data_IF_560942658555
#
_entry.id   IF_560942658555
#
_cell.length_a   1.000
_cell.length_b   1.000
_cell.length_c   1.000
_cell.angle_alpha   90.00
_cell.angle_beta   90.00
_cell.angle_gamma   90.00
#
_symmetry.space_group_name_H-M   'P 1'
#
loop_
_entity.id
_entity.type
_entity.pdbx_description
1 polymer ?
#
# COMPACT_ATOMS: atom_id res chain seq x y z
N UNK A 1 -19.57 -17.18 37.39
CA UNK A 1 -18.95 -17.74 36.13
C UNK A 1 -19.57 -16.87 35.04
N UNK A 2 -20.15 -15.50 34.96
CA UNK A 2 -20.32 -14.45 34.15
C UNK A 2 -19.19 -13.15 33.97
N UNK A 3 -18.52 -13.32 35.22
CA UNK A 3 -17.00 -12.21 35.58
C UNK A 3 -16.37 -12.97 34.82
N UNK A 4 -15.52 -13.91 34.47
CA UNK A 4 -14.44 -14.55 34.26
C UNK A 4 -14.43 -14.93 32.41
N UNK A 5 -15.85 -14.94 32.18
CA UNK A 5 -15.89 -14.81 30.64
C UNK A 5 -15.69 -13.86 29.92
N UNK A 6 -16.31 -12.57 30.60
CA UNK A 6 -16.04 -10.85 30.20
C UNK A 6 -14.67 -10.56 30.38
N UNK A 7 -13.68 -11.29 31.71
CA UNK A 7 -12.47 -10.67 31.59
C UNK A 7 -11.55 -11.53 30.70
N UNK A 8 -11.63 -12.47 30.15
CA UNK A 8 -11.38 -13.46 29.10
C UNK A 8 -11.14 -12.97 27.85
N UNK A 9 -12.31 -12.79 27.25
CA UNK A 9 -12.93 -12.11 26.47
C UNK A 9 -12.02 -10.40 26.24
N UNK A 10 -12.54 -9.75 27.33
CA UNK A 10 -11.46 -8.29 27.08
C UNK A 10 -9.52 -8.66 26.57
N UNK A 11 -9.02 -9.67 27.54
CA UNK A 11 -7.70 -9.98 26.98
C UNK A 11 -7.28 -10.67 25.76
N UNK A 12 -8.61 -11.11 25.81
CA UNK A 12 -8.41 -11.77 24.00
C UNK A 12 -8.58 -10.68 22.84
N UNK A 13 -9.44 -9.58 23.31
CA UNK A 13 -9.55 -8.76 22.14
C UNK A 13 -8.34 -7.87 22.11
N UNK A 14 -7.61 -7.52 23.10
CA UNK A 14 -6.64 -6.23 23.93
C UNK A 14 -5.33 -6.81 23.36
N UNK A 15 -5.08 -8.44 23.39
CA UNK A 15 -4.01 -9.15 22.97
C UNK A 15 -4.00 -9.47 21.03
N UNK A 16 -5.04 -9.06 20.41
CA UNK A 16 -5.70 -9.16 18.76
C UNK A 16 -5.23 -7.76 18.19
N UNK A 17 -5.21 -7.04 19.36
CA UNK A 17 -5.29 -5.42 18.56
C UNK A 17 -3.83 -5.30 18.80
N UNK A 18 -3.19 -5.54 19.82
CA UNK A 18 -1.58 -5.29 20.02
C UNK A 18 -0.63 -5.95 18.98
N UNK A 19 -1.39 -7.30 18.41
CA UNK A 19 -0.83 -8.47 17.46
C UNK A 19 -1.18 -7.70 16.30
N UNK A 20 -2.53 -6.82 15.69
CA UNK A 20 -2.45 -5.73 14.55
C UNK A 20 -1.35 -4.85 14.25
N UNK A 21 -1.82 -3.82 15.69
CA UNK A 21 -0.68 -2.71 15.74
C UNK A 21 0.72 -2.90 15.46
N UNK A 22 1.46 -4.14 16.04
CA UNK A 22 2.41 -4.23 16.08
C UNK A 22 3.47 -4.34 14.40
N UNK A 23 2.58 -4.99 13.37
CA UNK A 23 2.77 -4.41 12.11
C UNK A 23 2.92 -3.81 11.91
N UNK A 24 3.09 -2.46 11.96
CA UNK A 24 3.49 -1.05 12.17
C UNK A 24 4.68 -1.24 12.42
N UNK A 25 5.28 -1.46 13.74
CA UNK A 25 6.18 -1.61 14.61
C UNK A 25 7.35 -2.52 13.81
N UNK A 26 7.01 -3.58 12.88
CA UNK A 26 7.54 -4.74 12.27
C UNK A 26 8.00 -3.84 11.15
N UNK A 27 6.99 -3.34 10.10
CA UNK A 27 6.86 -2.80 8.88
C UNK A 27 7.84 -1.39 8.82
N UNK A 28 8.09 -0.24 10.09
CA UNK A 28 8.54 0.97 9.60
C UNK A 28 9.57 0.86 11.06
N UNK A 29 11.04 -0.03 11.66
CA UNK A 29 11.49 0.12 12.95
C UNK A 29 12.07 1.44 12.93
N UNK A 30 12.39 2.08 11.81
CA UNK A 30 13.34 3.57 11.90
C UNK A 30 12.41 4.40 12.43
N UNK A 31 10.77 4.39 12.40
CA UNK A 31 10.26 5.44 12.66
C UNK A 31 9.11 5.07 13.89
N UNK A 32 8.47 4.05 13.87
CA UNK A 32 7.73 3.73 14.74
C UNK A 32 8.99 2.95 16.28
N UNK A 33 8.03 3.15 17.27
CA UNK A 33 9.03 2.44 18.58
C UNK A 33 8.28 1.12 19.08
N UNK A 34 7.00 1.54 19.08
CA UNK A 34 6.26 0.66 20.42
C UNK A 34 5.15 0.66 19.85
N UNK A 35 3.87 -0.07 20.39
CA UNK A 35 2.06 -0.11 20.77
C UNK A 35 1.99 -0.08 22.03
N UNK A 36 1.46 1.15 22.54
CA UNK A 36 0.85 1.25 23.87
C UNK A 36 0.13 1.51 24.09
N UNK A 37 -1.19 1.27 24.96
CA UNK A 37 -3.00 1.87 25.10
C UNK A 37 -3.31 2.42 24.39
N UNK A 38 -3.31 1.36 23.09
CA UNK A 38 -4.42 2.12 21.63
C UNK A 38 -3.84 3.04 21.03
N UNK A 39 -2.21 3.36 21.23
CA UNK A 39 -1.63 4.58 20.50
C UNK A 39 -0.41 3.57 19.46
N UNK A 40 0.05 4.20 18.70
CA UNK A 40 1.44 3.34 17.88
C UNK A 40 2.16 4.99 18.15
N UNK A 41 3.09 4.63 18.67
CA UNK A 41 4.38 5.62 19.55
C UNK A 41 5.83 5.74 18.72
N UNK A 42 5.99 6.77 17.86
CA UNK A 42 6.88 7.13 16.86
C UNK A 42 8.19 7.20 17.57
N UNK A 43 9.22 6.92 16.70
CA UNK A 43 10.55 7.45 17.73
C UNK A 43 10.64 8.80 18.39
N UNK A 44 10.59 9.60 17.88
CA UNK A 44 9.95 10.98 18.50
C UNK A 44 8.77 11.29 19.77
N UNK A 45 8.63 10.19 19.77
CA UNK A 45 7.62 10.16 21.24
C UNK A 45 6.12 10.50 20.75
N UNK A 46 6.12 10.78 19.91
CA UNK A 46 4.36 11.46 19.35
C UNK A 46 3.82 10.01 19.33
N UNK A 47 2.40 10.11 19.74
CA UNK A 47 1.52 9.44 20.00
C UNK A 47 0.48 9.56 18.45
N UNK A 48 -0.03 8.80 17.53
CA UNK A 48 -0.85 8.48 16.90
C UNK A 48 -1.73 7.73 17.25
N UNK A 49 -3.65 7.52 17.26
CA UNK A 49 -4.67 6.90 17.95
C UNK A 49 -4.19 5.66 16.79
N UNK A 50 -4.42 4.10 17.30
CA UNK A 50 -4.47 3.59 16.74
C UNK A 50 -5.77 2.78 16.19
N UNK A 51 -6.76 2.91 16.85
CA UNK A 51 -8.44 2.46 16.93
C UNK A 51 -9.57 3.16 17.62
N UNK A 52 -9.82 3.79 16.91
CA UNK A 52 -10.74 5.61 16.93
C UNK A 52 -12.20 4.85 17.90
N UNK A 53 -12.56 3.11 17.91
CA UNK A 53 -13.28 2.93 18.09
C UNK A 53 -14.64 2.97 17.95
N UNK A 54 -14.77 3.55 16.43
CA UNK A 54 -16.10 3.30 15.79
C UNK A 54 -16.07 2.06 14.96
N UNK A 55 -17.81 1.44 16.04
CA UNK A 55 -17.93 0.17 15.21
C UNK A 55 -18.64 0.22 13.90
N UNK A 56 -18.98 -0.85 13.15
CA UNK A 56 -19.75 -1.05 12.08
C UNK A 56 -19.31 -0.25 11.19
N UNK A 57 -18.22 0.88 10.84
CA UNK A 57 -17.83 1.46 9.70
C UNK A 57 -17.88 0.81 8.07
N UNK A 58 -19.06 1.05 7.56
CA UNK A 58 -19.39 0.64 6.21
C UNK A 58 -18.03 0.69 5.07
N UNK A 59 -17.78 0.35 4.19
CA UNK A 59 -16.08 0.40 3.11
C UNK A 59 -16.43 1.72 2.51
N UNK A 60 -17.73 2.53 2.50
CA UNK A 60 -16.93 4.08 2.24
C UNK A 60 -16.80 5.20 3.31
N UNK A 61 -17.09 4.67 4.13
CA UNK A 61 -16.50 5.25 5.75
C UNK A 61 -15.52 5.14 6.16
N UNK A 62 -14.72 3.61 5.72
CA UNK A 62 -13.49 3.49 5.95
C UNK A 62 -12.34 4.24 4.83
N UNK A 63 -13.01 4.33 3.80
CA UNK A 63 -12.29 5.05 2.84
C UNK A 63 -12.48 6.42 3.08
N UNK A 64 -12.90 7.34 3.90
CA UNK A 64 -13.27 8.86 3.77
C UNK A 64 -12.83 8.53 5.12
N UNK A 65 -13.00 8.02 5.93
CA UNK A 65 -12.76 8.32 7.87
C UNK A 65 -12.21 7.23 8.68
N UNK A 66 -11.10 7.00 7.82
CA UNK A 66 -10.19 5.48 8.46
C UNK A 66 -10.05 5.62 10.07
N UNK A 67 -9.49 4.47 10.88
CA UNK A 67 -8.66 4.90 11.68
C UNK A 67 -7.61 4.07 11.28
N UNK A 68 -6.27 4.09 11.43
CA UNK A 68 -5.06 3.44 11.13
C UNK A 68 -5.00 1.86 11.54
N UNK A 69 -6.18 1.61 12.45
CA UNK A 69 -6.55 0.02 12.34
C UNK A 69 -7.08 -0.18 11.23
N UNK A 70 -8.18 0.65 10.45
CA UNK A 70 -8.67 0.39 9.54
C UNK A 70 -8.03 -0.57 8.44
N UNK A 71 -6.46 0.23 8.33
CA UNK A 71 -5.91 0.10 6.82
C UNK A 71 -5.57 -1.45 7.12
N UNK A 72 -5.31 -2.35 8.62
CA UNK A 72 -5.20 -3.68 8.34
C UNK A 72 -6.63 -4.56 8.33
N UNK A 73 -7.88 -3.99 7.96
CA UNK A 73 -9.47 -4.32 7.80
C UNK A 73 -9.33 -5.78 6.78
N UNK A 74 -8.76 -4.97 5.78
CA UNK A 74 -8.47 -5.77 4.61
C UNK A 74 -7.01 -6.71 4.56
N UNK A 75 -6.93 -8.12 4.73
CA UNK A 75 -5.99 -8.88 4.52
C UNK A 75 -5.56 -8.74 3.02
N UNK A 76 -3.96 -8.77 2.55
CA UNK A 76 -3.61 -8.99 1.48
C UNK A 76 -2.89 -10.24 1.22
N UNK A 77 -3.55 -10.43 0.16
CA UNK A 77 -3.05 -11.71 -0.39
C UNK A 77 -1.66 -12.29 -1.54
N UNK A 78 -1.09 -12.35 -0.68
CA UNK A 78 0.36 -12.57 -1.82
C UNK A 78 0.34 -13.50 -2.88
N UNK A 79 1.26 -13.50 -4.11
CA UNK A 79 1.23 -14.37 -5.13
C UNK A 79 1.52 -15.89 -4.73
N UNK A 80 2.77 -15.70 -3.75
CA UNK A 80 3.07 -16.99 -3.03
C UNK A 80 1.80 -17.45 -2.32
N UNK A 81 0.90 -17.08 -1.97
CA UNK A 81 -0.24 -17.50 -0.88
C UNK A 81 -1.45 -18.37 -1.86
N UNK A 82 -1.38 -17.03 -2.80
CA UNK A 82 -2.52 -17.65 -3.79
C UNK A 82 -2.46 -17.28 -5.22
N UNK A 83 -1.90 -17.95 -5.68
CA UNK A 83 -1.91 -17.06 -7.16
C UNK A 83 -3.16 -16.96 -8.29
N UNK A 84 -4.13 -18.01 -7.58
CA UNK A 84 -5.59 -17.96 -8.81
C UNK A 84 -6.14 -16.60 -7.87
N UNK A 85 -6.01 -15.98 -6.75
CA UNK A 85 -6.84 -15.00 -5.92
C UNK A 85 -7.21 -14.20 -6.47
N UNK A 86 -9.06 -13.71 -6.76
CA UNK A 86 -9.92 -13.44 -7.28
C UNK A 86 -10.39 -12.58 -5.87
N UNK A 87 -10.37 -11.01 -6.01
CA UNK A 87 -10.47 -10.65 -4.77
C UNK A 87 -12.79 -10.19 -4.90
N UNK A 88 -13.04 -9.93 -3.83
CA UNK A 88 -14.56 -9.99 -3.55
C UNK A 88 -14.91 -8.97 -3.03
N UNK A 89 -16.28 -8.73 -4.01
CA UNK A 89 -16.59 -6.75 -3.55
C UNK A 89 -15.92 -6.76 -2.33
N UNK A 90 -15.71 -5.16 -2.35
CA UNK A 90 -14.65 -4.12 -1.24
C UNK A 90 -13.50 -4.73 -0.94
N UNK A 91 -13.19 -6.24 -1.15
CA UNK A 91 -11.89 -6.89 -1.03
C UNK A 91 -10.50 -5.76 -1.67
N UNK A 92 -10.44 -4.48 -1.12
CA UNK A 92 -9.14 -3.89 -1.22
C UNK A 92 -7.83 -3.19 -0.69
N UNK A 93 -7.75 -4.22 0.13
CA UNK A 93 -5.90 -4.57 0.66
C UNK A 93 -5.02 -3.09 0.28
N UNK A 94 -5.15 -2.45 1.10
CA UNK A 94 -4.48 -0.91 0.74
C UNK A 94 -5.25 0.31 0.59
N UNK A 95 -6.47 0.18 -0.12
CA UNK A 95 -7.31 1.47 -0.39
C UNK A 95 -7.74 2.23 0.79
N UNK A 96 -8.02 1.54 1.92
CA UNK A 96 -8.15 2.06 3.42
C UNK A 96 -6.36 2.82 3.45
N UNK A 97 -6.95 3.56 3.68
CA UNK A 97 -5.41 4.84 4.00
C UNK A 97 -6.30 5.87 5.01
N UNK A 98 -5.10 5.92 6.46
CA UNK A 98 -5.14 6.96 7.33
C UNK A 98 -4.19 7.56 6.71
N UNK A 99 -4.90 8.90 6.66
CA UNK A 99 -3.53 9.94 5.17
C UNK A 99 -2.94 10.83 6.81
N UNK A 100 -3.03 10.87 8.06
CA UNK A 100 -2.22 11.47 8.74
C UNK A 100 -0.89 10.62 9.36
N UNK A 101 -1.05 9.14 8.83
CA UNK A 101 0.08 8.30 8.88
C UNK A 101 1.02 8.73 7.77
N UNK A 102 0.50 8.93 6.82
CA UNK A 102 1.29 8.98 5.32
C UNK A 102 2.29 10.53 5.34
N UNK A 103 1.35 11.89 5.95
CA UNK A 103 1.53 12.61 6.43
C UNK A 103 2.82 12.41 7.48
N UNK A 104 2.83 12.21 8.30
CA UNK A 104 3.91 12.28 9.41
C UNK A 104 5.13 11.48 9.21
N UNK A 105 4.79 10.31 7.92
CA UNK A 105 6.19 9.60 7.79
C UNK A 105 6.89 10.08 6.61
N UNK A 106 5.72 10.71 5.35
CA UNK A 106 6.68 11.36 3.90
C UNK A 106 6.69 12.65 3.74
N UNK A 107 5.91 13.26 4.87
CA UNK A 107 5.55 14.57 4.31
C UNK A 107 4.35 15.41 4.69
N UNK A 108 3.60 16.35 4.81
CA UNK A 108 2.43 17.00 5.56
C UNK A 108 1.82 17.76 4.14
N UNK A 109 2.57 18.37 3.24
CA UNK A 109 2.23 19.10 2.05
C UNK A 109 3.68 18.54 0.78
N UNK A 110 3.48 19.03 -0.34
CA UNK A 110 3.88 18.96 -1.43
C UNK A 110 5.54 19.23 -1.25
N UNK A 111 5.92 20.61 -0.29
CA UNK A 111 7.19 21.09 0.05
C UNK A 111 7.93 19.94 0.32
N UNK A 112 7.23 19.69 1.47
CA UNK A 112 7.86 18.54 2.36
C UNK A 112 8.27 17.51 1.93
N UNK A 113 7.74 16.91 1.11
CA UNK A 113 7.61 15.54 0.30
C UNK A 113 8.83 15.54 -0.71
N UNK A 114 8.88 16.81 -1.29
CA UNK A 114 9.45 17.25 -2.60
C UNK A 114 11.18 16.67 -2.20
N UNK A 115 11.65 17.65 -0.58
CA UNK A 115 12.87 17.90 0.35
C UNK A 115 13.19 16.31 0.80
N UNK A 116 12.47 15.43 0.20
CA UNK A 116 12.39 13.65 0.54
C UNK A 116 12.59 12.47 -0.60
N UNK A 117 12.11 13.26 -1.64
CA UNK A 117 12.41 12.71 -3.29
C UNK A 117 13.64 13.14 -3.61
N UNK A 118 14.17 11.57 -4.58
CA UNK A 118 15.15 11.45 -5.53
C UNK A 118 15.02 10.72 -6.52
N UNK A 119 16.03 10.83 -7.45
CA UNK A 119 15.70 10.46 -8.75
C UNK A 119 16.26 9.05 -8.94
N UNK A 120 15.92 8.05 -9.04
CA UNK A 120 16.23 6.83 -9.82
C UNK A 120 16.26 6.86 -11.13
N UNK A 121 17.26 5.89 -11.54
CA UNK A 121 16.93 5.36 -13.27
C UNK A 121 16.32 3.80 -12.92
N UNK A 122 15.42 3.62 -13.80
CA UNK A 122 14.11 2.72 -13.73
C UNK A 122 14.64 1.65 -14.80
N UNK A 123 14.89 0.51 -15.05
CA UNK A 123 15.40 -0.59 -15.96
C UNK A 123 16.48 0.07 -16.73
N UNK A 124 17.57 0.20 -16.44
CA UNK A 124 18.68 1.24 -16.77
C UNK A 124 18.96 0.78 -18.03
N UNK A 125 19.07 -0.51 -18.55
CA UNK A 125 19.81 -0.84 -20.03
C UNK A 125 18.55 -0.97 -20.35
N UNK A 126 17.55 -1.12 -20.51
CA UNK A 126 16.09 -1.41 -21.65
C UNK A 126 14.99 0.21 -21.36
N UNK A 127 14.93 0.51 -20.42
CA UNK A 127 14.07 2.01 -20.34
C UNK A 127 14.45 3.08 -20.01
N UNK A 128 15.64 3.40 -19.07
CA UNK A 128 16.13 4.08 -18.76
C UNK A 128 15.29 5.41 -18.11
N UNK A 129 14.37 4.98 -17.73
CA UNK A 129 12.92 6.31 -17.27
C UNK A 129 13.42 7.01 -16.07
N UNK A 130 13.76 8.12 -15.97
CA UNK A 130 13.96 8.59 -14.81
C UNK A 130 12.51 8.91 -13.78
N UNK A 131 12.84 8.29 -12.60
CA UNK A 131 11.45 8.50 -11.88
C UNK A 131 12.09 9.10 -10.57
N UNK A 132 10.86 9.89 -10.24
CA UNK A 132 11.14 10.64 -8.78
C UNK A 132 10.12 9.87 -7.77
N UNK A 133 11.62 9.40 -6.54
CA UNK A 133 10.39 8.47 -5.16
C UNK A 133 10.84 8.87 -4.33
N UNK A 134 10.46 8.20 -3.17
CA UNK A 134 10.86 9.00 -1.74
C UNK A 134 11.93 7.87 -1.10
N UNK A 135 13.07 8.43 -0.50
CA UNK A 135 13.92 8.09 0.07
C UNK A 135 13.98 7.69 1.45
N UNK A 136 12.57 7.82 1.87
CA UNK A 136 12.33 7.25 3.58
C UNK A 136 12.08 5.75 2.95
N UNK A 137 12.31 5.13 4.30
CA UNK A 137 12.16 3.66 3.89
C UNK A 137 12.74 2.97 3.43
N UNK A 138 13.74 3.45 2.66
CA UNK A 138 14.64 3.47 1.63
C UNK A 138 13.98 3.02 0.39
N UNK A 139 13.02 3.56 0.04
CA UNK A 139 12.13 3.10 -1.38
C UNK A 139 12.88 3.16 -2.26
N UNK A 140 13.36 3.75 -2.53
CA UNK A 140 14.37 5.04 -3.78
C UNK A 140 15.37 3.35 -3.89
N UNK A 141 16.16 2.84 -2.82
CA UNK A 141 17.11 1.43 -3.14
C UNK A 141 16.15 0.38 -3.44
N UNK A 142 14.85 -0.21 -2.33
CA UNK A 142 14.09 -0.99 -2.75
C UNK A 142 13.28 -1.10 -4.48
N UNK A 143 13.37 0.04 -5.21
CA UNK A 143 13.08 0.19 -6.47
C UNK A 143 14.16 0.50 -7.45
N UNK A 144 15.05 0.35 -6.90
CA UNK A 144 16.31 0.46 -7.61
C UNK A 144 16.75 -1.64 -7.94
N UNK A 145 16.57 -2.27 -6.81
CA UNK A 145 16.68 -3.81 -6.24
C UNK A 145 15.90 -3.95 -7.39
N UNK A 146 14.11 -3.65 -7.37
CA UNK A 146 13.14 -4.45 -8.11
C UNK A 146 13.62 -4.29 -9.32
N UNK A 147 13.84 -2.36 -9.82
CA UNK A 147 14.19 -2.23 -11.57
C UNK A 147 15.43 -3.40 -11.41
N UNK A 148 16.52 -3.85 -11.06
CA UNK A 148 17.63 -4.29 -11.12
C UNK A 148 17.01 -6.33 -11.64
N UNK A 149 16.37 -6.58 -10.48
CA UNK A 149 15.56 -7.69 -11.17
C UNK A 149 14.80 -8.33 -12.07
N UNK A 150 13.75 -6.99 -12.49
CA UNK A 150 12.81 -7.29 -13.31
C UNK A 150 13.71 -6.87 -14.97
N UNK A 151 15.13 -6.19 -14.66
CA UNK A 151 15.57 -6.05 -15.67
C UNK A 151 16.68 -7.57 -16.01
N UNK A 152 16.54 -8.54 -15.04
CA UNK A 152 17.00 -9.69 -15.58
C UNK A 152 16.21 -11.11 -16.33
N UNK A 153 14.24 -10.14 -16.41
CA UNK A 153 13.38 -10.98 -16.53
C UNK A 153 13.57 -11.22 -18.25
N UNK A 154 13.39 -12.16 -18.80
CA UNK A 154 12.93 -12.63 -20.10
C UNK A 154 12.03 -10.88 -20.89
N UNK A 155 12.60 -10.83 -22.09
CA UNK A 155 11.85 -9.52 -22.94
C UNK A 155 10.11 -9.43 -22.61
N UNK A 156 9.94 -10.84 -22.99
CA UNK A 156 8.37 -11.24 -22.94
C UNK A 156 7.18 -10.48 -21.71
N UNK A 157 8.53 -10.73 -20.88
CA UNK A 157 7.56 -10.31 -19.11
C UNK A 157 8.29 -9.03 -18.80
N UNK A 158 9.55 -8.62 -18.98
CA UNK A 158 9.94 -7.10 -18.60
C UNK A 158 9.04 -6.14 -19.65
N UNK A 159 9.09 -6.40 -20.37
CA UNK A 159 8.20 -5.27 -21.57
C UNK A 159 6.85 -4.57 -20.77
N UNK A 160 6.63 -5.32 -20.27
CA UNK A 160 5.28 -5.10 -19.33
C UNK A 160 5.71 -3.90 -18.14
N UNK A 161 7.15 -3.63 -17.86
CA UNK A 161 7.68 -2.43 -16.94
C UNK A 161 8.49 -1.89 -17.56
N UNK A 162 8.63 -1.25 -19.17
CA UNK A 162 9.56 -0.66 -19.72
C UNK A 162 9.22 0.84 -19.88
N UNK A 163 7.85 1.03 -19.98
CA UNK A 163 7.02 2.32 -19.60
C UNK A 163 6.51 2.48 -18.78
N UNK A 164 6.81 3.00 -17.64
CA UNK A 164 6.06 3.11 -16.36
C UNK A 164 5.15 4.16 -16.55
N UNK A 165 4.53 4.40 -16.22
CA UNK A 165 3.48 6.24 -16.20
C UNK A 165 4.06 7.29 -15.49
N UNK A 166 4.46 6.58 -13.94
CA UNK A 166 5.32 7.56 -13.07
C UNK A 166 5.05 6.83 -11.93
N UNK A 167 5.75 7.93 -11.12
CA UNK A 167 5.63 7.46 -9.24
C UNK A 167 5.22 8.58 -9.03
N UNK A 168 5.97 9.79 -8.18
CA UNK A 168 5.89 10.97 -7.61
C UNK A 168 4.54 11.91 -8.25
N UNK A 169 3.43 12.16 -7.82
CA UNK A 169 2.53 13.04 -8.76
C UNK A 169 1.25 13.60 -6.93
N UNK A 170 1.47 14.46 -6.99
CA UNK A 170 0.94 15.59 -5.49
C UNK A 170 -0.51 15.96 -6.52
N UNK A 171 -1.55 15.06 -6.05
CA UNK A 171 -2.42 15.21 -6.78
C UNK A 171 -3.66 13.86 -5.57
N UNK A 172 -5.11 14.78 -5.48
CA UNK A 172 -5.97 14.22 -5.17
C UNK A 172 -6.80 13.03 -5.86
N UNK A 173 -6.94 11.65 -5.22
CA UNK A 173 -7.34 10.85 -6.20
C UNK A 173 -8.90 11.63 -6.83
N UNK A 174 -9.28 11.16 -8.21
CA UNK A 174 -10.16 11.47 -8.88
C UNK A 174 -11.59 11.21 -7.99
N UNK A 175 -12.32 12.48 -8.18
CA UNK A 175 -13.54 12.70 -7.54
C UNK A 175 -13.66 12.05 -5.69
N UNK A 176 -12.39 12.79 -5.52
CA UNK A 176 -12.51 12.21 -3.97
C UNK A 176 -11.86 13.69 -3.53
N UNK A 177 -11.66 13.77 -1.98
CA UNK A 177 -11.00 14.28 -0.88
C UNK A 177 -9.45 13.76 -0.42
N UNK A 178 -9.17 12.53 -0.88
CA UNK A 178 -7.97 11.66 -0.18
C UNK A 178 -6.77 11.93 -1.43
N UNK A 179 -5.38 12.11 -0.38
CA UNK A 179 -4.47 12.34 -1.51
C UNK A 179 -4.17 10.97 -1.87
N UNK A 180 -3.56 10.57 -3.10
CA UNK A 180 -3.17 9.38 -3.88
C UNK A 180 -2.21 9.19 -3.12
N UNK A 181 -1.46 8.03 -2.81
CA UNK A 181 0.13 7.66 -2.43
C UNK A 181 1.27 8.22 -3.49
N UNK A 182 0.85 8.31 -4.68
CA UNK A 182 1.65 8.87 -5.26
C UNK A 182 1.88 10.28 -5.11
N UNK A 183 1.54 10.81 -4.07
CA UNK A 183 1.44 11.93 -3.39
C UNK A 183 2.70 12.24 -2.76
N UNK A 184 2.80 10.67 -2.25
CA UNK A 184 3.97 11.00 -0.81
C UNK A 184 5.58 10.41 -1.65
N UNK A 185 4.97 9.64 -3.08
CA UNK A 185 6.54 9.32 -3.85
C UNK A 185 6.89 7.57 -3.56
N UNK A 186 5.71 7.33 -3.12
CA UNK A 186 5.58 5.54 -2.72
C UNK A 186 5.23 4.76 -3.28
N UNK A 187 4.90 5.12 -4.67
CA UNK A 187 3.98 4.26 -5.39
C UNK A 187 4.28 4.36 -6.82
N UNK A 188 4.71 3.87 -7.75
CA UNK A 188 4.72 3.61 -9.10
C UNK A 188 3.53 2.47 -9.96
N UNK A 189 3.22 3.52 -11.23
CA UNK A 189 2.75 3.08 -12.18
C UNK A 189 2.74 2.30 -13.17
N UNK A 190 2.61 1.21 -13.72
CA UNK A 190 3.96 0.35 -14.70
C UNK A 190 3.29 0.66 -16.19
N UNK A 191 3.12 0.54 -17.48
CA UNK A 191 2.85 0.64 -18.30
C UNK A 191 1.35 0.39 -18.80
N UNK A 192 0.95 1.22 -18.51
CA UNK A 192 -0.32 1.82 -18.56
C UNK A 192 -1.30 0.91 -20.27
N UNK A 193 -0.75 0.93 -21.05
CA UNK A 193 -1.17 -0.11 -22.46
C UNK A 193 -1.48 -1.10 -21.98
N UNK A 194 -0.42 -1.93 -21.28
CA UNK A 194 -0.64 -3.38 -21.02
C UNK A 194 -1.46 -3.48 -19.80
N UNK A 195 -1.82 -2.72 -18.92
CA UNK A 195 -2.42 -2.80 -17.61
C UNK A 195 -4.43 -2.73 -18.05
N UNK A 196 -4.79 -3.14 -16.81
CA UNK A 196 -6.24 -2.54 -16.80
C UNK A 196 -6.78 -1.51 -15.23
N UNK A 197 -7.65 -1.04 -15.19
CA UNK A 197 -8.34 -0.24 -13.91
C UNK A 197 -10.21 -0.30 -14.21
N UNK A 198 -10.50 -0.86 -13.14
CA UNK A 198 -11.93 -1.19 -13.08
C UNK A 198 -12.91 0.15 -13.55
N UNK A 199 -12.00 1.30 -13.31
CA UNK A 199 -12.93 2.59 -13.56
C UNK A 199 -13.19 2.62 -15.34
N UNK A 200 -12.46 1.81 -16.22
CA UNK A 200 -12.39 1.86 -17.60
C UNK A 200 -14.01 1.18 -17.96
N UNK A 201 -14.30 0.49 -17.07
CA UNK A 201 -15.39 -0.45 -17.22
C UNK A 201 -16.58 0.25 -16.00
N UNK A 202 -16.45 1.30 -15.81
CA UNK A 202 -17.64 1.83 -14.48
C UNK A 202 -18.86 1.92 -15.37
N UNK A 203 -18.84 1.79 -15.98
CA UNK A 203 -20.24 1.99 -17.35
C UNK A 203 -21.25 0.63 -17.26
N UNK A 204 -20.20 -0.47 -17.08
CA UNK A 204 -20.92 -1.76 -16.70
C UNK A 204 -21.57 -1.96 -15.11
N UNK A 205 -22.69 -2.34 -15.11
CA UNK A 205 -23.54 -3.23 -14.23
C UNK A 205 -22.53 -4.08 -13.18
N UNK A 206 -21.56 -4.72 -13.60
CA UNK A 206 -20.60 -5.62 -12.98
C UNK A 206 -19.54 -5.79 -13.58
N UNK A 207 -18.71 -5.07 -13.35
CA UNK A 207 -17.15 -5.48 -14.45
C UNK A 207 -16.59 -6.86 -13.86
N UNK A 208 -15.59 -7.74 -14.71
CA UNK A 208 -15.11 -8.62 -14.96
C UNK A 208 -13.57 -8.32 -14.43
N UNK A 209 -12.46 -8.82 -13.03
CA UNK A 209 -11.90 -8.63 -13.11
C UNK A 209 -10.85 -9.06 -14.36
N UNK A 210 -9.69 -8.47 -14.68
CA UNK A 210 -8.78 -8.29 -15.84
C UNK A 210 -7.63 -8.00 -15.44
N UNK A 211 -6.79 -8.86 -15.68
CA UNK A 211 -5.01 -8.53 -15.68
C UNK A 211 -4.35 -9.35 -16.85
N UNK A 212 -3.25 -8.58 -16.91
CA UNK A 212 -2.26 -8.89 -17.90
C UNK A 212 -0.74 -8.84 -17.62
N UNK A 213 -0.82 -8.38 -16.37
CA UNK A 213 0.92 -7.97 -16.00
C UNK A 213 1.02 -8.97 -15.06
N UNK A 214 2.68 -9.72 -15.71
CA UNK A 214 2.95 -10.95 -15.46
C UNK A 214 3.15 -11.42 -14.01
N UNK A 215 2.67 -12.36 -13.23
CA UNK A 215 2.76 -12.46 -11.99
C UNK A 215 4.59 -12.47 -11.20
N UNK A 216 5.79 -12.83 -12.09
CA UNK A 216 6.64 -12.10 -11.43
C UNK A 216 7.18 -11.32 -11.29
N UNK A 217 6.65 -10.16 -12.22
CA UNK A 217 6.65 -8.75 -11.91
C UNK A 217 5.91 -8.50 -10.52
N UNK A 218 4.86 -9.02 -10.24
CA UNK A 218 4.19 -8.46 -8.55
C UNK A 218 4.92 -9.72 -7.72
N UNK A 219 5.14 -10.85 -7.50
CA UNK A 219 6.44 -10.98 -6.58
C UNK A 219 7.63 -10.77 -6.58
N UNK A 220 8.02 -9.96 -7.42
CA UNK A 220 9.43 -9.26 -6.83
C UNK A 220 8.98 -8.14 -6.43
N UNK A 221 7.83 -7.00 -6.38
CA UNK A 221 7.48 -6.09 -5.79
C UNK A 221 7.06 -6.51 -4.41
N UNK A 222 6.53 -7.61 -4.18
CA UNK A 222 6.15 -7.85 -2.81
C UNK A 222 7.19 -8.37 -1.84
N UNK A 223 7.99 -8.92 -2.61
CA UNK A 223 9.58 -9.31 -1.61
C UNK A 223 10.46 -8.16 -1.38
N UNK A 224 9.75 -6.63 -1.87
CA UNK A 224 10.46 -5.46 -1.31
C UNK A 224 9.58 -4.57 -0.50
N UNK A 225 8.01 -5.59 -0.26
CA UNK A 225 7.26 -4.52 0.62
C UNK A 225 6.56 -3.51 -0.14
N UNK A 226 6.09 -3.62 -1.30
CA UNK A 226 5.06 -3.32 -2.43
C UNK A 226 3.94 -4.50 -2.48
N UNK A 227 3.01 -3.72 -2.09
CA UNK A 227 1.45 -4.03 -2.74
C UNK A 227 0.90 -4.17 -4.22
N UNK A 228 0.52 -4.96 -4.59
CA UNK A 228 -0.18 -4.78 -5.86
C UNK A 228 -1.72 -4.29 -6.44
N UNK A 229 -2.24 -3.45 -6.99
CA UNK A 229 -3.72 -2.98 -7.08
C UNK A 229 -4.11 -3.86 -7.92
N UNK A 230 -3.54 -4.78 -8.46
CA UNK A 230 -4.42 -6.45 -9.48
C UNK A 230 -5.16 -6.89 -8.15
N UNK A 231 -4.87 -6.93 -6.88
CA UNK A 231 -5.06 -7.79 -5.69
C UNK A 231 -6.00 -6.99 -5.27
N UNK A 232 -7.11 -5.81 -5.83
CA UNK A 232 -8.07 -4.83 -5.30
C UNK A 232 -9.52 -5.81 -6.21
N UNK A 233 -10.63 -5.49 -5.83
CA UNK A 233 -11.81 -5.72 -6.18
C UNK A 233 -11.66 -4.92 -7.46
N UNK A 234 -11.72 -3.33 -6.84
CA UNK A 234 -11.61 -2.35 -7.77
C UNK A 234 -10.03 -2.17 -8.31
N UNK A 235 -9.63 -2.76 -9.15
CA UNK A 235 -8.84 -3.52 -9.60
C UNK A 235 -7.90 -2.07 -10.45
N UNK A 236 -6.50 -2.03 -10.01
CA UNK A 236 -5.52 -1.32 -10.69
C UNK A 236 -4.30 -1.83 -10.95
N UNK A 237 -4.00 -2.77 -12.16
CA UNK A 237 -2.92 -3.19 -12.21
C UNK A 237 -2.19 -2.54 -12.79
N UNK A 238 -1.63 -1.82 -12.77
CA UNK A 238 -0.34 -0.87 -13.34
C UNK A 238 -0.04 -0.25 -11.73
N UNK A 239 -0.46 -0.38 -10.96
CA UNK A 239 -0.45 0.42 -9.47
C UNK A 239 0.26 -0.41 -8.66
N UNK A 240 1.49 -0.25 -8.35
CA UNK A 240 2.23 -1.18 -7.12
C UNK A 240 2.55 0.16 -6.02
N UNK A 241 2.22 -0.08 -4.22
CA UNK A 241 2.67 0.93 -3.26
C UNK A 241 3.26 0.43 -2.61
N UNK A 242 4.24 1.15 -1.90
CA UNK A 242 5.44 0.58 -0.60
C UNK A 242 4.08 0.59 0.54
N UNK A 243 3.83 -1.10 1.44
CA UNK A 243 3.01 -0.74 1.93
C UNK A 243 3.26 -2.30 3.21
N UNK A 244 4.18 -2.26 3.64
CA UNK A 244 5.13 -3.35 4.33
C UNK A 244 4.17 -4.19 5.66
N UNK A 245 3.49 -3.57 6.30
CA UNK A 245 2.59 -3.43 7.41
C UNK A 245 1.18 -4.21 6.77
N UNK A 246 0.81 -4.56 5.96
CA UNK A 246 0.21 -5.53 4.58
C UNK A 246 0.70 -6.53 4.24
N UNK A 247 2.33 -6.82 4.53
CA UNK A 247 2.68 -8.00 3.86
C UNK A 247 3.21 -9.27 4.72
N UNK A 248 3.02 -8.84 6.25
CA UNK A 248 3.20 -9.71 7.59
C UNK A 248 2.56 -10.33 8.01
#
# INVERSE_FOLDING_TARGET
FTINKILFLIILSSNLLANDANKFVQAYPDFIKEVSNNYLIWNDNEKMIFDDKIENKIFQEKLNNPSLKNQLDISYIKISENKNYIPSKNEDAGRIRYEPFFKKMYGSNQKEVKQNLVKIIWLPKSSKKVLWVSKINNIDKKLESISNEIEQLPNNIKSFAQHPSGAFNWRKISETNRLSVHSFGIAIDLNVKDSHYWLWDKNKKDFTYKNKIPLEIVEIFEKYGFIWGGRWYHYDTMHFEYRPELLN
#
